data_IF_514456518384
#
_entry.id   IF_514456518384
#
_cell.length_a   1.000
_cell.length_b   1.000
_cell.length_c   1.000
_cell.angle_alpha   90.00
_cell.angle_beta   90.00
_cell.angle_gamma   90.00
#
_symmetry.space_group_name_H-M   'P 1'
#
loop_
_entity.id
_entity.type
_entity.pdbx_description
1 polymer ?
#
# COMPACT_ATOMS: atom_id res chain seq x y z
N UNK A 1 -4.44 -2.88 26.59
CA UNK A 1 -4.91 -3.82 26.30
C UNK A 1 -4.18 -3.64 24.90
N UNK A 2 -3.79 -4.54 23.92
CA UNK A 2 -2.67 -4.36 23.16
C UNK A 2 -3.45 -4.17 21.77
N UNK A 3 -3.33 -3.00 21.44
CA UNK A 3 -4.45 -2.12 20.16
C UNK A 3 -3.13 -2.46 19.04
N UNK A 4 -3.66 -3.65 18.04
CA UNK A 4 -3.11 -3.90 16.72
C UNK A 4 -3.82 -3.21 15.57
N UNK A 5 -2.91 -3.00 14.61
CA UNK A 5 -3.40 -2.49 13.03
C UNK A 5 -2.62 -3.74 12.43
N UNK A 6 -2.87 -4.50 11.84
CA UNK A 6 -2.56 -5.92 11.25
C UNK A 6 -1.79 -5.13 9.46
N UNK A 7 -0.24 -5.13 9.28
CA UNK A 7 0.18 -4.83 7.97
C UNK A 7 0.22 -5.79 6.78
N UNK A 8 -0.55 -5.97 5.85
CA UNK A 8 -0.25 -6.48 4.78
C UNK A 8 0.78 -6.06 4.05
N UNK A 9 1.15 -4.77 4.06
CA UNK A 9 2.25 -4.30 2.75
C UNK A 9 3.05 -3.31 3.19
N UNK A 10 3.97 -2.94 3.65
CA UNK A 10 4.91 -1.80 4.12
C UNK A 10 5.69 -1.92 3.30
N UNK A 11 6.22 -0.88 2.42
CA UNK A 11 7.45 -0.22 1.86
C UNK A 11 7.46 1.76 1.75
N UNK A 12 8.85 1.49 2.34
CA UNK A 12 9.20 2.83 2.16
C UNK A 12 9.26 3.54 3.12
N UNK A 13 9.41 4.93 3.89
CA UNK A 13 9.57 4.98 5.12
C UNK A 13 10.30 6.67 5.10
N UNK A 14 11.05 7.17 5.92
CA UNK A 14 11.13 8.48 6.27
C UNK A 14 12.88 8.09 6.20
N UNK A 15 13.44 8.57 4.65
CA UNK A 15 14.71 8.39 4.21
C UNK A 15 15.19 9.27 2.86
N UNK A 16 16.61 9.64 2.91
CA UNK A 16 17.09 10.31 2.12
C UNK A 16 17.52 9.31 0.62
N UNK A 17 17.43 9.87 -0.83
CA UNK A 17 18.05 8.96 -1.66
C UNK A 17 19.63 9.87 -1.83
N UNK A 18 20.33 8.72 -2.38
CA UNK A 18 21.50 9.95 -2.70
C UNK A 18 21.79 11.41 -3.17
N UNK A 19 22.00 12.60 -2.91
CA UNK A 19 22.27 13.77 -3.00
C UNK A 19 20.75 14.53 -2.46
N UNK A 20 19.80 13.99 -1.84
CA UNK A 20 18.78 14.47 -1.61
C UNK A 20 18.42 14.70 -0.22
N UNK A 21 17.31 15.47 0.54
CA UNK A 21 17.29 15.63 1.65
C UNK A 21 15.95 14.25 2.25
N UNK A 22 16.46 13.77 3.12
CA UNK A 22 14.88 12.60 4.19
C UNK A 22 13.26 13.34 3.94
N UNK A 23 12.57 12.74 2.92
CA UNK A 23 11.49 12.71 3.16
C UNK A 23 10.98 11.50 3.62
N UNK A 24 9.33 11.65 3.43
CA UNK A 24 8.79 10.21 3.54
C UNK A 24 8.25 9.96 2.10
N UNK A 25 8.55 8.45 2.26
CA UNK A 25 8.51 7.97 0.69
C UNK A 25 7.45 6.32 0.64
N UNK A 26 7.02 5.87 -0.29
CA UNK A 26 6.46 4.85 -0.49
C UNK A 26 4.82 4.68 0.20
N UNK A 27 4.48 3.38 0.52
CA UNK A 27 2.93 3.63 1.02
C UNK A 27 2.89 2.03 1.65
N UNK A 28 1.99 2.19 2.24
CA UNK A 28 1.31 0.94 3.43
C UNK A 28 0.01 0.78 3.02
N UNK A 29 -0.09 -0.40 3.17
CA UNK A 29 -1.58 -1.27 3.48
C UNK A 29 -1.64 -1.93 4.47
N UNK A 30 -2.53 -1.55 5.27
CA UNK A 30 -2.73 -2.19 6.62
C UNK A 30 -3.99 -2.57 6.95
N UNK A 31 -4.78 -3.42 7.58
CA UNK A 31 -5.98 -3.31 8.84
C UNK A 31 -6.20 -2.85 9.89
N UNK A 32 -7.13 -1.71 10.01
CA UNK A 32 -7.04 -0.79 11.04
C UNK A 32 -7.97 -1.65 12.64
N UNK A 33 -8.00 -0.84 13.73
CA UNK A 33 -8.66 -1.34 14.79
C UNK A 33 -10.27 -1.75 14.25
N UNK A 34 -10.75 -0.99 13.19
CA UNK A 34 -12.41 -1.40 12.89
C UNK A 34 -12.11 -2.20 11.74
N UNK A 35 -11.64 -2.83 11.69
CA UNK A 35 -11.45 -4.13 10.99
C UNK A 35 -11.88 -3.77 9.32
N UNK A 36 -11.07 -2.36 8.78
CA UNK A 36 -11.37 -1.64 7.28
C UNK A 36 -9.86 -1.70 7.13
N UNK A 37 -9.67 -1.98 5.71
CA UNK A 37 -8.00 -1.55 4.99
C UNK A 37 -8.12 -0.49 4.58
N UNK A 38 -6.70 0.23 5.22
CA UNK A 38 -6.18 1.86 5.09
C UNK A 38 -5.23 1.45 4.27
N UNK A 39 -4.80 2.42 3.08
CA UNK A 39 -3.95 2.85 2.67
C UNK A 39 -3.32 3.71 2.91
N UNK A 40 -2.10 4.25 3.78
CA UNK A 40 -1.24 5.12 3.87
C UNK A 40 -0.09 5.79 2.67
N UNK A 41 -0.25 6.64 1.87
CA UNK A 41 1.13 7.28 0.95
C UNK A 41 1.68 8.15 1.67
N UNK A 42 3.03 7.99 1.41
CA UNK A 42 3.75 9.00 2.28
C UNK A 42 3.74 10.15 1.54
N UNK A 43 2.67 11.11 1.66
CA UNK A 43 2.64 12.70 1.54
C UNK A 43 2.33 13.85 2.58
N UNK A 44 3.40 13.52 3.72
CA UNK A 44 3.29 13.92 4.83
C UNK A 44 2.60 12.90 5.80
N UNK A 45 3.07 12.66 6.95
CA UNK A 45 3.04 11.12 7.76
C UNK A 45 1.19 11.61 7.96
N UNK A 46 0.73 12.40 7.79
CA UNK A 46 -0.41 12.34 8.33
C UNK A 46 -1.78 12.44 7.09
N UNK A 47 -1.46 11.88 5.83
CA UNK A 47 -2.33 11.52 4.48
C UNK A 47 -3.00 10.29 5.46
N UNK A 48 -3.84 9.93 5.50
CA UNK A 48 -4.59 8.42 5.40
C UNK A 48 -5.50 8.54 4.87
N UNK A 49 -5.67 7.64 3.22
CA UNK A 49 -6.64 7.66 2.12
C UNK A 49 -7.47 6.21 2.92
N UNK A 50 -8.58 6.80 3.28
CA UNK A 50 -9.88 6.33 3.68
C UNK A 50 -10.07 4.80 2.93
N UNK A 51 -10.26 4.09 3.27
CA UNK A 51 -10.49 2.32 3.24
C UNK A 51 -11.75 2.43 1.47
N UNK A 52 -11.26 1.29 0.73
CA UNK A 52 -12.74 0.68 -0.02
C UNK A 52 -13.92 0.93 0.77
N UNK A 53 -15.14 1.29 0.34
CA UNK A 53 -16.02 0.85 1.25
C UNK A 53 -16.56 0.08 1.95
N UNK A 54 -16.37 0.00 3.46
CA UNK A 54 -16.80 -0.60 4.73
C UNK A 54 -16.46 -1.90 3.73
N UNK A 55 -15.70 -2.78 3.28
CA UNK A 55 -15.35 -4.29 2.89
C UNK A 55 -15.01 -4.83 4.69
N UNK A 56 -15.76 -5.87 4.82
CA UNK A 56 -15.34 -6.72 6.19
C UNK A 56 -14.73 -7.35 5.91
N UNK A 57 -13.77 -7.94 7.04
CA UNK A 57 -13.02 -9.19 5.90
C UNK A 57 -13.94 -10.88 5.58
N UNK A 58 -14.43 -10.85 4.73
CA UNK A 58 -14.74 -12.04 4.80
C UNK A 58 -13.76 -13.19 4.35
N UNK A 59 -14.19 -14.36 4.15
CA UNK A 59 -13.14 -15.30 3.89
C UNK A 59 -11.91 -15.06 2.98
N UNK A 60 -11.70 -14.68 1.72
CA UNK A 60 -10.56 -14.83 0.94
C UNK A 60 -10.80 -13.56 0.02
N UNK A 61 -9.82 -12.34 -0.03
CA UNK A 61 -10.10 -11.23 -0.34
C UNK A 61 -9.12 -11.36 -1.99
N UNK A 62 -8.86 -10.40 -2.70
CA UNK A 62 -8.11 -9.98 -3.65
C UNK A 62 -8.23 -8.21 -3.59
N UNK A 63 -6.93 -7.73 -3.04
CA UNK A 63 -6.45 -6.42 -3.09
C UNK A 63 -5.45 -5.94 -4.37
N UNK A 64 -5.92 -4.68 -4.77
CA UNK A 64 -5.15 -4.15 -5.89
C UNK A 64 -4.86 -2.65 -6.08
N UNK A 65 -3.77 -1.97 -5.56
CA UNK A 65 -3.45 -0.93 -5.32
C UNK A 65 -2.47 -0.36 -7.03
N UNK A 66 -3.22 0.73 -7.70
CA UNK A 66 -2.66 1.28 -8.79
C UNK A 66 -2.24 2.53 -8.46
N UNK A 67 -0.98 2.54 -9.02
CA UNK A 67 -0.48 4.40 -8.79
C UNK A 67 -0.02 4.50 -10.49
N UNK A 68 -0.71 5.51 -10.94
CA UNK A 68 0.04 6.22 -12.67
C UNK A 68 -0.18 7.75 -12.16
N UNK A 69 0.10 8.04 -13.70
CA UNK A 69 0.56 9.46 -13.77
C UNK A 69 -0.92 10.53 -13.58
N UNK A 70 -1.07 11.26 -13.19
CA UNK A 70 -2.95 11.77 -13.47
C UNK A 70 -2.65 12.61 -14.42
N UNK A 71 -1.41 13.12 -15.24
CA UNK A 71 -1.59 14.22 -16.28
C UNK A 71 -1.27 16.07 -15.53
N UNK A 72 -0.80 15.57 -14.38
CA UNK A 72 -0.89 16.86 -13.65
C UNK A 72 0.88 16.79 -13.41
N UNK A 73 1.51 17.87 -13.06
CA UNK A 73 3.30 17.32 -13.46
C UNK A 73 3.12 17.33 -11.27
N UNK A 74 3.98 15.75 -10.97
CA UNK A 74 4.37 15.52 -9.59
C UNK A 74 3.03 14.37 -9.31
N UNK A 75 1.85 15.28 -9.76
CA UNK A 75 0.85 14.39 -9.33
C UNK A 75 0.47 12.77 -9.27
N UNK A 76 -0.29 12.30 -9.03
CA UNK A 76 -0.38 10.79 -9.43
C UNK A 76 -1.70 10.37 -8.57
N UNK A 77 -2.62 9.89 -9.78
CA UNK A 77 -3.55 8.75 -9.49
C UNK A 77 -3.65 7.48 -8.62
N UNK A 78 -3.82 7.30 -7.74
CA UNK A 78 -3.93 6.43 -7.11
C UNK A 78 -5.21 5.83 -7.40
N UNK A 79 -5.50 4.40 -7.16
CA UNK A 79 -7.05 3.86 -7.55
C UNK A 79 -6.61 2.36 -6.74
N UNK A 80 -7.61 1.95 -5.90
CA UNK A 80 -7.60 0.86 -4.59
C UNK A 80 -8.70 -0.35 -5.51
N UNK A 81 -8.34 -1.07 -5.99
CA UNK A 81 -9.46 -2.21 -6.44
C UNK A 81 -9.32 -3.19 -5.17
N UNK A 82 -10.83 -3.94 -4.84
CA UNK A 82 -11.21 -4.62 -4.29
C UNK A 82 -11.91 -5.76 -4.95
N UNK A 83 -11.88 -7.22 -4.58
CA UNK A 83 -12.18 -7.98 -5.67
C UNK A 83 -12.50 -7.82 -7.10
N UNK A 84 -11.44 -7.13 -7.65
CA UNK A 84 -11.86 -6.92 -9.35
C UNK A 84 -12.14 -5.69 -9.43
N UNK A 85 -13.00 -4.95 -8.55
CA UNK A 85 -13.91 -3.38 -8.21
C UNK A 85 -12.91 -2.43 -7.92
N UNK A 86 -13.29 -1.60 -8.85
CA UNK A 86 -12.75 -0.23 -8.12
C UNK A 86 -13.38 0.25 -7.04
N UNK A 87 -12.16 0.68 -5.89
CA UNK A 87 -13.17 0.67 -4.85
C UNK A 87 -13.09 2.14 -4.12
N UNK A 88 -11.72 2.98 -4.63
CA UNK A 88 -11.64 4.35 -4.76
C UNK A 88 -10.73 4.82 -5.45
N UNK A 89 -10.62 5.74 -5.72
CA UNK A 89 -9.53 6.37 -6.77
C UNK A 89 -9.61 7.84 -6.32
N UNK A 90 -8.29 8.45 -6.50
CA UNK A 90 -8.31 9.61 -5.43
C UNK A 90 -6.95 10.34 -6.52
N UNK A 91 -6.66 11.34 -6.84
CA UNK A 91 -5.46 12.69 -7.08
C UNK A 91 -4.64 12.59 -6.21
N UNK A 92 -3.00 11.66 -5.88
CA UNK A 92 -2.51 12.11 -4.99
C UNK A 92 -1.94 13.62 -5.51
N UNK A 93 -1.74 15.10 -5.10
CA UNK A 93 -0.91 16.13 -5.39
C UNK A 93 0.34 15.85 -5.75
N UNK A 94 1.48 15.21 -4.66
CA UNK A 94 2.57 14.90 -5.13
C UNK A 94 2.70 13.38 -4.63
N UNK A 95 3.93 12.32 -4.95
CA UNK A 95 4.18 11.19 -4.44
C UNK A 95 5.57 10.64 -4.82
N UNK A 96 6.05 10.56 -3.32
CA UNK A 96 7.18 10.05 -3.55
C UNK A 96 7.64 8.48 -3.32
N UNK A 97 7.85 8.03 -4.66
CA UNK A 97 8.22 6.38 -4.84
C UNK A 97 9.22 6.20 -3.85
N UNK A 98 8.80 4.68 -3.29
CA UNK A 98 9.93 3.89 -2.64
C UNK A 98 10.97 3.40 -3.02
N UNK A 99 11.71 4.44 -3.66
CA UNK A 99 12.95 3.66 -4.54
C UNK A 99 14.01 3.03 -3.83
N UNK A 100 14.61 2.41 -4.31
CA UNK A 100 15.94 1.46 -3.32
C UNK A 100 15.09 0.88 -2.22
N UNK A 101 13.82 1.08 -1.40
CA UNK A 101 13.53 0.66 -0.20
C UNK A 101 13.33 -1.02 -0.58
N UNK A 102 13.17 -1.41 0.52
CA UNK A 102 12.31 -3.28 0.49
C UNK A 102 11.27 -3.43 0.61
N UNK A 103 10.50 -4.20 -0.04
CA UNK A 103 8.77 -4.31 0.79
C UNK A 103 9.07 -5.73 1.27
N UNK A 104 8.52 -5.40 2.76
CA UNK A 104 7.87 -6.01 3.60
C UNK A 104 6.12 -6.40 3.22
N UNK A 105 6.41 -8.12 3.33
CA UNK A 105 4.60 -8.42 3.05
C UNK A 105 4.50 -9.16 4.49
N UNK A 106 3.11 -8.82 5.06
CA UNK A 106 2.33 -9.65 6.28
C UNK A 106 2.99 -8.76 7.81
N UNK A 107 4.14 -8.10 7.46
CA UNK A 107 4.70 -7.49 8.34
C UNK A 107 4.84 -5.89 8.49
N UNK A 108 5.16 -5.02 9.43
CA UNK A 108 5.48 -3.48 9.78
C UNK A 108 7.07 -3.98 9.82
N UNK A 109 8.09 -3.18 9.15
CA UNK A 109 9.44 -2.66 9.76
C UNK A 109 9.08 -1.24 9.96
N UNK A 110 10.01 -1.16 11.78
CA UNK A 110 9.90 0.07 11.97
C UNK A 110 11.20 1.17 12.38
N UNK A 111 12.07 -0.29 11.48
CA UNK A 111 13.42 0.55 11.39
C UNK A 111 13.35 2.01 10.17
N UNK A 112 13.87 3.27 11.17
CA UNK A 112 13.55 4.08 10.14
C UNK A 112 14.77 4.92 9.19
N UNK A 113 15.61 3.75 8.95
CA UNK A 113 16.66 3.74 7.92
C UNK A 113 16.31 2.63 6.68
N UNK A 114 16.55 2.81 5.20
CA UNK A 114 16.84 1.53 4.85
C UNK A 114 17.67 0.74 4.84
N UNK A 115 18.50 1.47 5.26
CA UNK A 115 19.82 0.14 5.30
C UNK A 115 20.35 -0.56 6.58
N UNK A 116 19.21 0.06 7.81
CA UNK A 116 19.12 -0.72 8.95
C UNK A 116 18.67 -2.15 9.30
N UNK A 117 19.24 -2.48 10.16
CA UNK A 117 18.67 -4.10 10.13
C UNK A 117 17.37 -3.48 10.73
N UNK A 118 16.09 -4.54 9.98
CA UNK A 118 14.67 -4.65 10.14
C UNK A 118 14.16 -4.86 11.45
N UNK A 119 13.59 -4.05 11.99
CA UNK A 119 12.49 -4.18 13.41
C UNK A 119 10.93 -4.75 12.95
N UNK A 120 11.16 -5.54 13.48
CA UNK A 120 9.21 -6.39 12.68
C UNK A 120 8.01 -6.38 13.66
N UNK A 121 7.08 -5.61 13.36
CA UNK A 121 6.05 -5.42 14.33
C UNK A 121 4.62 -5.93 14.08
N UNK A 122 3.91 -5.69 14.41
CA UNK A 122 2.46 -5.44 13.63
C UNK A 122 2.10 -6.85 12.48
N UNK A 123 2.61 -7.91 12.89
CA UNK A 123 2.18 -9.11 11.96
C UNK A 123 1.05 -9.16 11.44
N UNK A 124 0.45 -9.54 9.88
CA UNK A 124 -0.70 -10.03 9.30
C UNK A 124 -1.51 -11.14 10.10
N UNK A 125 -2.61 -11.17 10.45
CA UNK A 125 -3.08 -12.57 11.13
C UNK A 125 -4.22 -12.98 10.28
N UNK A 126 -3.36 -13.33 8.85
CA UNK A 126 -4.06 -14.17 7.92
C UNK A 126 -3.19 -15.11 6.82
N UNK A 127 -3.54 -15.47 5.85
CA UNK A 127 -2.77 -16.21 4.73
C UNK A 127 -2.60 -15.25 3.70
N UNK A 128 -1.42 -14.92 3.48
CA UNK A 128 -1.23 -14.35 1.89
C UNK A 128 -1.04 -15.10 1.07
N UNK A 129 -1.37 -14.87 0.04
CA UNK A 129 -1.54 -15.98 -1.50
C UNK A 129 -1.20 -14.45 -2.75
N UNK A 130 0.34 -15.45 -3.64
CA UNK A 130 -0.03 -14.86 -5.02
C UNK A 130 0.17 -12.91 -4.68
N UNK A 131 1.52 -12.77 -4.22
CA UNK A 131 1.87 -11.03 -4.53
C UNK A 131 2.61 -11.46 -5.53
N UNK A 132 1.90 -10.15 -6.53
CA UNK A 132 2.42 -9.67 -8.00
C UNK A 132 2.97 -8.59 -8.22
N UNK A 133 3.79 -8.02 -8.30
CA UNK A 133 4.18 -6.64 -8.49
C UNK A 133 4.54 -5.99 -10.43
N UNK A 134 4.07 -5.44 -10.72
CA UNK A 134 4.11 -4.97 -12.46
C UNK A 134 4.32 -3.19 -12.32
N UNK A 135 5.41 -3.55 -12.95
CA UNK A 135 5.99 -1.61 -14.02
C UNK A 135 5.01 -1.20 -14.62
N UNK A 136 3.72 -1.46 -15.03
CA UNK A 136 2.73 -0.46 -15.56
C UNK A 136 1.79 -0.77 -14.42
N UNK A 137 0.85 0.27 -14.53
CA UNK A 137 -0.55 1.03 -13.91
C UNK A 137 -1.46 -0.44 -14.66
N UNK A 138 -2.30 -1.16 -14.02
CA UNK A 138 -2.93 -2.66 -14.80
C UNK A 138 -4.03 -1.91 -15.04
N UNK A 139 -4.95 -2.33 -16.20
CA UNK A 139 -5.98 -1.46 -16.29
C UNK A 139 -6.96 -2.63 -15.15
N UNK A 140 -8.35 -1.80 -15.41
CA UNK A 140 -9.31 -2.46 -14.74
C UNK A 140 -9.71 -4.19 -15.51
N UNK A 141 -10.07 -4.23 -16.18
CA UNK A 141 -9.84 -5.37 -17.07
C UNK A 141 -9.03 -6.37 -16.38
N UNK A 142 -7.81 -6.06 -16.93
CA UNK A 142 -6.47 -6.72 -15.86
C UNK A 142 -6.98 -7.14 -14.18
N UNK A 143 -6.92 -6.48 -13.82
CA UNK A 143 -7.31 -6.59 -12.24
C UNK A 143 -8.43 -7.50 -11.94
N UNK A 144 -9.52 -7.05 -13.26
CA UNK A 144 -10.30 -8.30 -12.71
C UNK A 144 -10.22 -9.86 -13.19
N UNK A 145 -9.41 -10.22 -14.25
CA UNK A 145 -8.50 -11.50 -15.17
C UNK A 145 -7.83 -11.74 -13.73
N UNK A 146 -7.26 -10.98 -13.05
CA UNK A 146 -5.98 -11.67 -11.87
C UNK A 146 -7.23 -12.38 -11.10
N UNK A 147 -8.35 -12.02 -10.69
CA UNK A 147 -9.15 -12.42 -9.45
C UNK A 147 -10.07 -13.80 -10.37
N UNK A 148 -10.64 -13.52 -11.40
CA UNK A 148 -11.54 -14.67 -12.37
C UNK A 148 -10.59 -16.04 -11.84
N UNK A 149 -9.53 -15.64 -12.77
CA UNK A 149 -7.81 -16.88 -12.85
C UNK A 149 -7.83 -17.87 -11.16
N UNK A 150 -7.86 -16.84 -10.55
CA UNK A 150 -7.42 -17.27 -9.25
C UNK A 150 -8.54 -17.45 -8.10
N UNK A 151 -10.16 -17.65 -8.99
CA UNK A 151 -11.25 -18.01 -7.98
C UNK A 151 -10.68 -19.80 -7.67
#
# INVERSE_FOLDING_TARGET
RPNYEHMLFDCGGRYALPGSTARDRGFRVFEDRTGHWQVRVAIDATAVYASPPLMPRPGRSHFALVMQNSGAAGAKQLSIYMDGKLSMSDTLPSYARPDTAPLFIGVENTTTTVTGAPVFRHPFMSQIQEVVLHRKPLSAEEIYNHVDINR
#
